data_IF_137145518738
#
_entry.id   IF_137145518738
#
_cell.length_a   1.000
_cell.length_b   1.000
_cell.length_c   1.000
_cell.angle_alpha   90.00
_cell.angle_beta   90.00
_cell.angle_gamma   90.00
#
_symmetry.space_group_name_H-M   'P 1'
#
loop_
_entity.id
_entity.type
_entity.pdbx_description
1 polymer ?
#
# COMPACT_ATOMS: atom_id res chain seq x y z
N UNK A 1 -11.13 9.03 -52.92
CA UNK A 1 -11.27 9.89 -51.42
C UNK A 1 -12.35 9.59 -50.68
N UNK A 2 -13.88 9.25 -50.89
CA UNK A 2 -14.66 9.37 -49.84
C UNK A 2 -14.10 7.87 -49.43
N UNK A 3 -14.03 6.68 -49.53
CA UNK A 3 -14.09 5.40 -48.63
C UNK A 3 -12.98 5.25 -48.38
N UNK A 4 -11.67 6.16 -48.11
CA UNK A 4 -10.51 5.60 -47.17
C UNK A 4 -11.13 6.66 -45.58
N UNK A 5 -11.87 7.50 -46.27
CA UNK A 5 -12.27 8.49 -44.74
C UNK A 5 -13.16 7.53 -43.96
N UNK A 6 -13.76 6.85 -44.28
CA UNK A 6 -14.82 5.68 -44.03
C UNK A 6 -13.70 4.76 -43.03
N UNK A 7 -12.98 4.46 -42.86
CA UNK A 7 -12.06 3.15 -42.78
C UNK A 7 -11.40 3.67 -41.43
N UNK A 8 -10.68 5.43 -41.52
CA UNK A 8 -10.30 5.74 -40.61
C UNK A 8 -10.78 6.44 -38.99
N UNK A 9 -12.12 6.83 -39.37
CA UNK A 9 -13.08 6.84 -38.22
C UNK A 9 -13.35 6.49 -37.01
N UNK A 10 -13.63 4.52 -37.97
CA UNK A 10 -13.43 4.05 -36.57
C UNK A 10 -12.56 3.49 -35.99
N UNK A 11 -11.09 3.22 -36.58
CA UNK A 11 -9.99 3.52 -35.86
C UNK A 11 -10.17 4.38 -35.36
N UNK A 12 -9.96 5.24 -35.11
CA UNK A 12 -9.85 6.46 -34.43
C UNK A 12 -10.49 6.40 -33.04
N UNK A 13 -11.62 6.29 -33.29
CA UNK A 13 -12.92 6.16 -32.13
C UNK A 13 -12.53 5.07 -31.50
N UNK A 14 -11.93 3.52 -32.01
CA UNK A 14 -11.31 2.41 -31.36
C UNK A 14 -10.23 2.78 -30.32
N UNK A 15 -9.00 3.70 -30.78
CA UNK A 15 -8.11 4.19 -29.94
C UNK A 15 -8.56 4.77 -28.99
N UNK A 16 -9.10 5.73 -29.04
CA UNK A 16 -9.66 6.97 -27.85
C UNK A 16 -10.42 5.89 -26.95
N UNK A 17 -10.91 4.87 -27.37
CA UNK A 17 -11.91 4.14 -26.60
C UNK A 17 -10.79 3.36 -25.14
N UNK A 18 -9.91 2.86 -25.55
CA UNK A 18 -9.09 2.47 -25.48
C UNK A 18 -7.91 3.19 -24.13
N UNK A 19 -7.75 3.97 -24.85
CA UNK A 19 -7.03 5.19 -23.93
C UNK A 19 -7.42 5.41 -22.40
N UNK A 20 -8.83 5.48 -22.66
CA UNK A 20 -9.75 6.16 -21.78
C UNK A 20 -9.51 4.90 -19.80
N UNK A 21 -8.99 4.27 -19.93
CA UNK A 21 -9.22 3.16 -18.71
C UNK A 21 -7.85 2.57 -17.92
N UNK A 22 -6.97 3.54 -18.01
CA UNK A 22 -5.69 3.45 -17.26
C UNK A 22 -6.21 4.07 -15.48
N UNK A 23 -6.18 3.20 -14.87
CA UNK A 23 -6.57 3.44 -13.12
C UNK A 23 -6.15 5.05 -12.92
N UNK A 24 -6.61 5.98 -12.13
CA UNK A 24 -5.54 6.98 -11.71
C UNK A 24 -4.96 6.59 -10.99
N UNK A 25 -3.98 7.46 -10.14
CA UNK A 25 -3.21 7.24 -8.78
C UNK A 25 -4.08 6.82 -7.57
N UNK A 26 -5.34 7.60 -7.62
CA UNK A 26 -6.27 7.93 -6.65
C UNK A 26 -7.14 6.21 -6.77
N UNK A 27 -7.68 5.23 -7.78
CA UNK A 27 -7.70 4.24 -7.78
C UNK A 27 -6.82 3.11 -7.09
N UNK A 28 -5.38 3.73 -7.59
CA UNK A 28 -4.41 2.28 -7.28
C UNK A 28 -4.44 2.64 -5.91
N UNK A 29 -4.32 3.57 -4.90
CA UNK A 29 -4.41 4.06 -3.54
C UNK A 29 -5.46 3.17 -2.77
N UNK A 30 -6.56 4.20 -3.67
CA UNK A 30 -7.92 2.74 -2.63
C UNK A 30 -8.37 1.03 -2.86
N UNK A 31 -7.14 1.14 -3.88
CA UNK A 31 -7.17 -0.64 -4.19
C UNK A 31 -6.12 -1.41 -3.54
N UNK A 32 -5.30 -0.60 -3.11
CA UNK A 32 -4.11 -0.97 -2.17
C UNK A 32 -4.40 -0.85 -0.48
N UNK A 33 -5.56 0.30 0.15
CA UNK A 33 -6.23 0.38 0.80
C UNK A 33 -7.00 -1.27 1.06
N UNK A 34 -8.24 -1.42 0.07
CA UNK A 34 -8.62 -3.04 0.10
C UNK A 34 -8.32 -4.11 0.59
N UNK A 35 -6.38 -4.63 0.37
CA UNK A 35 -6.23 -5.44 0.57
C UNK A 35 -5.81 -5.17 2.28
N UNK A 36 -6.18 -4.12 2.78
CA UNK A 36 -6.17 -3.94 4.25
C UNK A 36 -7.67 -4.12 4.76
N UNK A 37 -8.22 -3.93 3.96
CA UNK A 37 -10.09 -3.82 4.29
C UNK A 37 -10.16 -2.60 4.47
N UNK A 38 -9.63 -1.35 4.11
CA UNK A 38 -10.14 0.00 4.49
C UNK A 38 -10.47 0.30 3.92
N UNK A 39 -11.57 1.17 3.47
CA UNK A 39 -12.11 1.74 2.42
C UNK A 39 -12.95 3.57 3.06
N UNK A 40 -12.53 3.46 4.27
CA UNK A 40 -12.66 5.20 4.95
C UNK A 40 -12.17 5.83 4.76
N UNK A 41 -10.69 5.52 4.22
CA UNK A 41 -9.79 6.99 4.15
C UNK A 41 -9.91 8.08 3.43
N UNK A 42 -10.27 9.35 3.56
CA UNK A 42 -10.67 10.08 2.22
C UNK A 42 -9.53 11.61 2.35
N UNK A 43 -8.61 11.11 3.22
CA UNK A 43 -7.26 12.44 3.08
C UNK A 43 -6.37 12.23 2.27
N UNK A 44 -5.91 13.46 1.63
CA UNK A 44 -5.12 13.25 0.33
C UNK A 44 -3.48 12.32 0.89
N UNK A 45 -3.05 11.53 -0.26
CA UNK A 45 -1.86 10.90 -0.12
C UNK A 45 -0.45 11.58 -0.75
N UNK A 46 0.62 11.36 -0.16
CA UNK A 46 1.85 11.77 -0.79
C UNK A 46 2.35 10.30 -1.34
N UNK A 47 3.09 10.25 -2.67
CA UNK A 47 3.17 9.33 -3.52
C UNK A 47 4.53 9.40 -3.69
N UNK A 48 5.59 8.25 -3.53
CA UNK A 48 6.76 7.58 -4.48
C UNK A 48 6.46 6.72 -5.17
N UNK A 49 7.59 6.92 -6.07
CA UNK A 49 6.62 5.18 -6.94
C UNK A 49 8.66 5.36 -7.52
N UNK A 50 9.30 4.18 -7.67
CA UNK A 50 10.36 3.58 -7.54
C UNK A 50 10.63 1.81 -8.44
N UNK A 51 11.29 2.36 -9.63
CA UNK A 51 11.46 0.76 -9.98
C UNK A 51 13.01 0.16 -9.19
N UNK A 52 12.86 -1.25 -9.40
CA UNK A 52 13.76 -1.83 -8.96
C UNK A 52 14.32 -3.25 -9.91
N UNK A 53 15.16 -4.02 -9.66
CA UNK A 53 16.10 -4.95 -10.79
C UNK A 53 15.19 -5.75 -10.63
N UNK A 54 14.62 -6.12 -8.87
CA UNK A 54 13.43 -7.12 -8.64
C UNK A 54 11.64 -6.79 -9.03
N UNK A 55 11.52 -6.13 -8.95
CA UNK A 55 10.07 -5.21 -9.41
C UNK A 55 10.29 -4.03 -10.56
N UNK A 56 8.85 -4.51 -11.28
CA UNK A 56 8.17 -3.67 -12.35
C UNK A 56 8.14 -2.41 -11.53
N UNK A 57 7.35 -2.01 -10.07
CA UNK A 57 7.26 -0.93 -9.50
C UNK A 57 7.55 -1.29 -8.30
N UNK A 58 7.67 -0.44 -7.38
CA UNK A 58 7.49 -0.16 -5.95
C UNK A 58 6.95 0.98 -5.71
N UNK A 59 5.47 1.29 -5.38
CA UNK A 59 4.63 2.10 -4.69
C UNK A 59 4.64 2.23 -3.27
N UNK A 60 4.63 3.58 -2.38
CA UNK A 60 4.61 3.88 -1.43
C UNK A 60 3.89 5.13 -1.15
N UNK A 61 2.75 5.08 0.00
CA UNK A 61 1.85 6.18 -0.23
C UNK A 61 1.98 6.60 1.02
N UNK A 62 1.76 7.75 1.77
CA UNK A 62 1.77 8.55 2.79
C UNK A 62 1.17 9.39 3.16
N UNK A 63 0.33 9.10 3.76
CA UNK A 63 -1.17 9.67 4.57
C UNK A 63 -1.11 10.50 5.88
N UNK A 64 -1.23 11.46 5.94
CA UNK A 64 -1.87 12.68 7.41
C UNK A 64 -3.12 12.02 7.81
N UNK A 65 -3.58 10.80 8.48
CA UNK A 65 -5.28 11.35 8.75
C UNK A 65 -5.98 11.75 9.01
N UNK A 66 -6.48 12.33 9.34
CA UNK A 66 -7.50 13.36 10.37
C UNK A 66 -8.22 11.89 11.78
N UNK A 67 -8.63 13.12 12.45
CA UNK A 67 -8.73 12.43 13.94
C UNK A 67 -9.82 11.31 13.81
N UNK A 68 -10.48 11.93 12.99
CA UNK A 68 -12.20 10.53 12.95
C UNK A 68 -10.95 9.27 12.37
N UNK A 69 -10.64 9.51 11.15
CA UNK A 69 -9.69 8.23 10.75
C UNK A 69 -9.02 7.30 11.62
N UNK A 70 -8.45 8.06 12.03
CA UNK A 70 -7.78 7.72 12.97
C UNK A 70 -8.03 6.36 14.08
N UNK A 71 -9.36 7.15 14.90
CA UNK A 71 -10.13 6.08 15.34
C UNK A 71 -10.82 5.62 14.71
N UNK A 72 -11.46 5.26 13.70
CA UNK A 72 -11.68 4.30 12.48
C UNK A 72 -10.46 3.19 12.55
N UNK A 73 -9.36 3.75 12.26
CA UNK A 73 -8.54 2.59 11.88
C UNK A 73 -7.73 1.75 13.12
N UNK A 74 -8.28 2.41 14.43
CA UNK A 74 -7.59 1.80 15.85
C UNK A 74 -8.63 0.88 16.23
N UNK A 75 -10.05 1.46 15.86
CA UNK A 75 -11.23 0.25 16.24
C UNK A 75 -11.11 -0.79 15.09
N UNK A 76 -10.75 -0.14 13.85
CA UNK A 76 -10.41 -1.44 12.49
C UNK A 76 -9.60 -2.96 13.06
N UNK A 77 -8.48 -1.87 13.19
CA UNK A 77 -7.04 -3.04 13.65
C UNK A 77 -7.18 -4.19 15.07
N UNK A 78 -8.21 -3.39 15.93
CA UNK A 78 -8.33 -4.70 16.55
C UNK A 78 -9.61 -5.22 16.89
N UNK A 79 -10.76 -5.11 15.57
CA UNK A 79 -11.30 -5.80 15.47
C UNK A 79 -10.59 -7.65 14.73
N UNK A 80 -9.52 -7.39 14.43
CA UNK A 80 -8.81 -8.50 13.96
C UNK A 80 -8.75 -9.50 15.04
N UNK A 81 -9.12 -10.68 14.87
CA UNK A 81 -8.47 -11.24 16.32
C UNK A 81 -7.66 -12.61 15.79
N UNK A 82 -7.34 -12.67 14.45
CA UNK A 82 -6.18 -13.49 14.65
C UNK A 82 -4.42 -13.01 14.47
N UNK A 83 -4.16 -11.50 15.06
CA UNK A 83 -3.59 -10.80 15.01
C UNK A 83 -2.81 -10.41 13.93
N UNK A 84 -3.81 -10.25 12.78
CA UNK A 84 -3.36 -10.06 11.18
C UNK A 84 -2.50 -8.26 11.05
N UNK A 85 -3.08 -7.70 12.51
CA UNK A 85 -2.62 -5.87 12.89
C UNK A 85 -1.99 -6.40 14.12
N UNK A 86 -0.59 -6.64 13.76
CA UNK A 86 0.60 -6.57 14.92
C UNK A 86 0.46 -5.13 15.80
N UNK A 87 0.63 -4.92 16.93
CA UNK A 87 0.83 -3.70 17.69
C UNK A 87 2.11 -3.35 18.16
N UNK A 88 2.24 -2.11 17.53
CA UNK A 88 4.06 -1.53 17.93
C UNK A 88 4.10 -0.51 19.39
N UNK A 89 4.36 -1.13 20.29
CA UNK A 89 6.06 -1.45 20.29
C UNK A 89 5.92 -3.24 20.26
N UNK A 90 6.44 -4.18 19.15
CA UNK A 90 6.36 -4.94 19.85
C UNK A 90 7.96 -5.84 20.09
N UNK A 91 8.01 -6.12 20.92
CA UNK A 91 9.24 -5.89 21.96
C UNK A 91 10.57 -6.76 20.85
N UNK A 92 10.51 -6.87 19.54
CA UNK A 92 11.23 -7.70 19.07
C UNK A 92 12.13 -6.57 18.01
N UNK A 93 13.59 -6.57 18.34
CA UNK A 93 14.16 -5.45 17.75
C UNK A 93 14.61 -5.44 15.97
N UNK A 94 13.65 -6.27 15.28
CA UNK A 94 13.92 -6.58 13.86
C UNK A 94 13.01 -5.38 12.90
N UNK A 95 11.77 -5.12 14.18
CA UNK A 95 10.99 -4.09 13.49
C UNK A 95 11.32 -2.78 12.81
N UNK A 96 12.52 -2.30 13.68
CA UNK A 96 12.95 -1.11 12.96
C UNK A 96 13.42 -1.05 11.91
N UNK A 97 14.32 -2.27 11.63
CA UNK A 97 14.38 -2.67 10.34
C UNK A 97 13.68 -2.54 9.46
N UNK A 98 12.51 -3.20 9.76
CA UNK A 98 11.77 -2.98 8.66
C UNK A 98 11.49 -1.83 8.02
N UNK A 99 10.42 -1.24 9.31
CA UNK A 99 10.17 0.19 9.14
C UNK A 99 10.93 1.29 8.38
N UNK A 100 12.42 0.62 8.83
CA UNK A 100 13.35 1.81 8.03
C UNK A 100 13.33 1.20 6.69
N UNK A 101 12.88 0.28 6.39
CA UNK A 101 13.00 -0.09 4.35
C UNK A 101 11.95 0.35 4.23
N UNK A 102 11.17 0.29 4.71
CA UNK A 102 9.67 0.75 3.88
C UNK A 102 9.39 2.02 4.02
N UNK A 103 9.96 3.13 5.45
CA UNK A 103 9.29 4.70 5.33
C UNK A 103 10.56 5.49 4.79
N UNK A 104 12.08 4.77 4.49
CA UNK A 104 13.08 5.42 4.02
C UNK A 104 12.76 6.45 2.81
N UNK A 105 11.97 5.48 1.85
CA UNK A 105 11.40 6.70 0.38
C UNK A 105 10.71 7.80 0.94
N UNK A 106 10.56 8.35 1.88
CA UNK A 106 9.85 9.24 2.36
C UNK A 106 10.40 10.47 3.08
N UNK A 107 12.01 10.29 3.29
CA UNK A 107 12.82 11.37 3.58
C UNK A 107 13.17 10.85 4.94
N UNK A 108 13.41 11.90 6.00
CA UNK A 108 13.85 11.10 7.44
C UNK A 108 13.13 10.26 8.40
N UNK A 109 13.68 9.06 8.52
CA UNK A 109 13.00 8.10 9.24
C UNK A 109 13.23 8.22 10.58
N UNK A 110 11.57 8.47 11.40
CA UNK A 110 11.30 8.45 12.92
C UNK A 110 10.91 7.49 13.34
N UNK A 111 11.24 6.62 14.30
CA UNK A 111 10.73 5.05 14.58
C UNK A 111 9.58 4.91 15.12
N UNK A 112 8.61 4.39 14.86
CA UNK A 112 7.62 4.06 15.44
C UNK A 112 7.22 3.55 16.09
N UNK A 113 6.87 4.46 17.57
CA UNK A 113 7.01 4.18 19.35
C UNK A 113 5.52 3.61 19.47
N UNK A 114 4.57 4.13 18.92
CA UNK A 114 3.31 3.52 19.04
C UNK A 114 2.59 3.32 17.75
N UNK A 115 1.95 2.16 17.30
CA UNK A 115 1.26 2.06 16.10
C UNK A 115 0.72 0.59 15.92
N UNK A 116 0.28 0.15 14.73
CA UNK A 116 0.19 -0.98 14.05
C UNK A 116 0.78 -1.48 12.69
N UNK A 117 1.24 -2.67 12.16
CA UNK A 117 1.71 -3.30 11.47
C UNK A 117 1.45 -4.36 11.06
N UNK A 118 0.69 -4.40 9.15
CA UNK A 118 0.31 -5.41 8.64
C UNK A 118 1.07 -5.68 7.28
N UNK A 119 0.56 -7.61 6.98
CA UNK A 119 1.28 -7.75 5.89
C UNK A 119 -0.23 -8.07 5.20
N UNK A 120 0.28 -7.99 3.81
CA UNK A 120 -1.14 -8.76 2.98
C UNK A 120 0.08 -9.54 1.92
N UNK A 121 -0.30 -10.87 1.58
CA UNK A 121 0.07 -11.53 0.91
C UNK A 121 -0.43 -11.79 -0.10
N UNK A 122 -0.05 -11.55 -1.52
CA UNK A 122 -0.27 -11.38 -3.28
C UNK A 122 -0.59 -12.52 -3.17
N UNK A 123 0.39 -13.82 -3.16
CA UNK A 123 0.16 -15.08 -4.18
C UNK A 123 -0.80 -15.87 -2.98
N UNK A 124 -1.26 -15.98 -1.76
CA UNK A 124 -2.31 -16.37 -0.89
C UNK A 124 -3.70 -15.71 -0.61
N UNK A 125 -3.39 -14.17 -1.18
CA UNK A 125 -4.97 -13.10 -1.55
C UNK A 125 -5.28 -13.22 0.06
N UNK A 126 -4.45 -12.62 1.06
CA UNK A 126 -4.78 -12.81 2.46
C UNK A 126 -3.83 -11.79 3.33
N UNK A 127 -4.20 -11.15 4.28
CA UNK A 127 -3.77 -11.15 5.63
C UNK A 127 -3.07 -11.94 6.24
N UNK A 128 -1.59 -11.40 6.36
CA UNK A 128 -0.92 -12.72 7.24
C UNK A 128 -1.12 -12.49 8.79
N UNK A 129 -1.98 -13.43 9.08
CA UNK A 129 -1.83 -13.45 10.75
C UNK A 129 -0.56 -14.20 11.75
N UNK A 130 -0.58 -13.31 12.51
CA UNK A 130 0.61 -13.45 13.70
C UNK A 130 1.42 -13.72 13.35
N UNK A 131 2.23 -12.54 12.64
CA UNK A 131 3.16 -12.54 12.16
C UNK A 131 3.97 -12.14 12.82
N UNK A 132 5.10 -13.27 13.07
CA UNK A 132 6.61 -13.12 13.53
C UNK A 132 7.63 -12.54 12.85
N UNK A 133 8.37 -11.61 13.41
CA UNK A 133 9.13 -10.49 12.74
C UNK A 133 10.23 -11.44 12.76
N UNK A 134 10.75 -12.46 13.40
CA UNK A 134 12.17 -13.77 13.32
C UNK A 134 11.91 -13.87 12.11
N UNK A 135 10.73 -14.27 11.51
CA UNK A 135 10.17 -15.29 10.26
C UNK A 135 10.62 -13.59 8.96
N UNK A 136 10.08 -12.29 9.32
CA UNK A 136 10.33 -11.15 8.36
C UNK A 136 11.97 -10.74 7.57
N UNK A 137 12.49 -11.21 8.60
CA UNK A 137 14.40 -11.58 8.23
C UNK A 137 14.67 -11.92 7.03
N UNK A 138 13.95 -13.09 6.40
CA UNK A 138 14.12 -13.51 5.65
C UNK A 138 12.74 -13.75 4.81
N UNK A 139 11.97 -12.47 4.49
CA UNK A 139 10.93 -12.47 3.93
C UNK A 139 11.27 -12.00 2.50
N UNK A 140 10.95 -13.22 1.94
CA UNK A 140 10.77 -12.61 0.02
C UNK A 140 9.43 -11.48 -0.20
N UNK A 141 10.16 -10.15 -0.04
CA UNK A 141 8.46 -8.85 -0.24
C UNK A 141 8.35 -8.98 -1.52
N UNK A 142 8.66 -10.06 -2.17
CA UNK A 142 8.06 -9.74 -3.91
C UNK A 142 6.52 -10.30 -4.08
N UNK A 143 6.17 -10.68 -3.05
CA UNK A 143 5.22 -11.01 -3.37
C UNK A 143 3.50 -10.20 -1.95
N UNK A 144 4.44 -9.04 -1.10
CA UNK A 144 3.31 -8.67 0.07
C UNK A 144 3.12 -7.33 -0.53
N UNK A 145 2.46 -6.90 0.29
CA UNK A 145 1.84 -5.31 1.12
C UNK A 145 2.19 -4.77 1.60
N UNK A 146 2.50 -4.32 2.50
CA UNK A 146 3.39 -3.87 3.76
C UNK A 146 2.21 -2.54 4.19
N UNK A 147 1.55 -2.76 5.70
CA UNK A 147 1.06 -1.47 6.21
C UNK A 147 1.22 -1.29 7.40
N UNK A 148 2.33 0.47 7.59
CA UNK A 148 2.32 0.66 9.02
C UNK A 148 1.57 1.94 9.41
N UNK A 149 0.92 1.81 10.50
CA UNK A 149 0.25 3.40 11.16
C UNK A 149 1.01 3.77 12.20
N UNK A 150 1.07 4.81 12.45
CA UNK A 150 2.48 5.44 13.30
C UNK A 150 1.05 6.55 13.88
N UNK A 151 0.69 6.12 15.18
CA UNK A 151 -0.48 6.38 16.23
C UNK A 151 0.08 8.05 16.32
N UNK A 152 1.37 8.49 17.10
CA UNK A 152 1.95 9.09 17.35
C UNK A 152 2.01 10.46 16.49
N UNK A 153 2.46 10.48 15.31
CA UNK A 153 2.03 10.95 14.15
C UNK A 153 1.12 10.96 13.72
N UNK A 154 0.05 10.32 13.46
CA UNK A 154 -1.38 10.25 12.84
C UNK A 154 -1.02 9.79 11.19
N UNK A 155 0.44 8.79 11.25
CA UNK A 155 0.63 8.79 9.64
C UNK A 155 0.28 7.50 9.66
N UNK A 156 -0.40 7.36 8.52
CA UNK A 156 -0.58 5.64 7.77
C UNK A 156 0.32 5.56 6.25
N UNK A 157 1.73 4.68 6.33
CA UNK A 157 2.67 4.29 5.15
C UNK A 157 1.19 3.17 4.73
N UNK A 158 1.92 2.82 3.46
CA UNK A 158 1.18 1.80 2.43
C UNK A 158 2.44 1.30 1.81
N UNK A 159 3.02 0.56 1.65
CA UNK A 159 3.67 0.32 1.02
C UNK A 159 3.21 -0.88 -0.12
N UNK A 160 3.09 -0.86 -1.99
CA UNK A 160 3.21 -1.62 -2.98
C UNK A 160 3.87 -2.54 -3.80
N UNK A 161 4.20 -3.15 -3.32
CA UNK A 161 5.29 -4.10 -4.20
C UNK A 161 4.56 -4.81 -5.23
N UNK A 162 5.28 -4.61 -6.75
CA UNK A 162 4.82 -5.49 -7.54
C UNK A 162 5.80 -6.11 -8.47
N UNK A 163 6.17 -7.27 -8.45
CA UNK A 163 7.79 -8.43 -9.17
C UNK A 163 6.34 -9.10 -10.81
N UNK A 164 6.75 -9.22 -11.29
CA UNK A 164 6.06 -9.82 -12.76
C UNK A 164 6.50 -10.86 -12.72
#
# INVERSE_FOLDING_TARGET
>A
MKRLLFLITPLLIFTLLFSACSPTEKDNFESTLAYFQIDFIKSDFEMTESTSDKADYVRAYKVSVTEKERKKLIEHFKSFENGEFVKIPNAQNNFDILCDSLIKDFGSYKAVSEGYFALYNTISDKLQPKLNFDTLANFDFDFYRALIFDVDSNTLYIYDYSAT
#
